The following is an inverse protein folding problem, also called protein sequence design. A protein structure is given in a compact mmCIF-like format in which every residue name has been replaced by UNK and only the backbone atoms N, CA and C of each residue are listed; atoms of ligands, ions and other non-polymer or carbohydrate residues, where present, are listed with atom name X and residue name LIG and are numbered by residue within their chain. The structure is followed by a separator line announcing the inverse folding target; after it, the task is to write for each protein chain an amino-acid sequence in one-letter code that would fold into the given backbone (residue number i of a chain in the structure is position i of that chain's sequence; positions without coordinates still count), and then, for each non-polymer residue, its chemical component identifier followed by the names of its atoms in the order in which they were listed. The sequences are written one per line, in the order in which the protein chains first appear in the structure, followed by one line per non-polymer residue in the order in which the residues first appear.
data_IF_364055344428
#
_entry.id   IF_364055344428
#
_cell.length_a   1.000
_cell.length_b   1.000
_cell.length_c   1.000
_cell.angle_alpha   90.00
_cell.angle_beta   90.00
_cell.angle_gamma   90.00
#
_symmetry.space_group_name_H-M   'P 1'
#
loop_
_entity.id
_entity.type
_entity.pdbx_description
1 polymer ?
#
# COMPACT_ATOMS: atom_id res chain seq x y z
N UNK A 1 5.52 -9.50 -15.05
CA UNK A 1 5.02 -10.84 -15.47
C UNK A 1 6.16 -11.34 -16.51
N UNK A 2 6.31 -12.63 -16.31
CA UNK A 2 7.85 -13.26 -17.67
C UNK A 2 7.17 -13.02 -18.94
N UNK A 3 5.71 -13.14 -19.57
CA UNK A 3 5.40 -13.18 -20.64
C UNK A 3 4.89 -12.42 -21.48
N UNK A 4 4.85 -10.70 -20.61
CA UNK A 4 4.59 -9.61 -21.52
C UNK A 4 5.53 -8.87 -20.74
N UNK A 5 5.45 -7.74 -21.85
CA UNK A 5 6.10 -6.49 -21.84
C UNK A 5 7.87 -6.92 -22.98
N UNK A 6 8.90 -6.03 -22.61
CA UNK A 6 9.75 -6.12 -23.35
C UNK A 6 11.26 -6.47 -22.58
N UNK A 7 11.15 -7.34 -21.74
CA UNK A 7 12.07 -8.03 -20.76
C UNK A 7 12.99 -8.29 -21.30
N UNK A 8 13.03 -9.12 -22.25
CA UNK A 8 14.22 -9.57 -23.33
C UNK A 8 14.52 -8.95 -24.77
N UNK A 9 13.93 -7.88 -24.51
CA UNK A 9 14.08 -7.09 -25.65
C UNK A 9 15.25 -7.02 -26.95
N UNK A 10 16.74 -7.83 -25.98
CA UNK A 10 17.98 -7.72 -25.96
C UNK A 10 18.01 -9.02 -26.74
N UNK A 11 17.54 -9.85 -25.97
CA UNK A 11 17.63 -11.25 -26.21
C UNK A 11 18.51 -11.92 -25.39
N UNK A 12 18.91 -11.10 -24.03
CA UNK A 12 19.74 -11.55 -23.20
C UNK A 12 18.80 -12.16 -22.04
N UNK A 13 17.74 -11.76 -21.91
CA UNK A 13 16.21 -12.22 -20.80
C UNK A 13 17.35 -11.56 -19.36
N UNK A 14 18.28 -10.97 -19.43
CA UNK A 14 18.64 -10.61 -18.10
C UNK A 14 19.61 -9.07 -18.13
N UNK A 15 19.14 -8.24 -18.89
CA UNK A 15 19.97 -6.93 -19.43
C UNK A 15 19.72 -6.14 -18.09
N UNK A 16 18.16 -6.49 -17.60
CA UNK A 16 17.82 -5.34 -16.24
C UNK A 16 18.04 -5.86 -15.14
N UNK A 17 17.58 -7.59 -15.21
CA UNK A 17 17.59 -8.39 -13.66
C UNK A 17 18.69 -9.40 -13.48
N UNK A 18 18.74 -9.24 -12.78
CA UNK A 18 20.03 -10.56 -12.25
C UNK A 18 19.66 -12.20 -12.67
N UNK A 19 20.95 -12.75 -12.65
CA UNK A 19 20.89 -13.78 -13.28
C UNK A 19 20.24 -14.97 -12.57
N UNK A 20 19.83 -15.97 -13.12
CA UNK A 20 19.14 -17.39 -12.03
C UNK A 20 18.03 -16.98 -11.61
N UNK A 21 18.02 -17.67 -10.13
CA UNK A 21 17.42 -17.71 -9.13
C UNK A 21 17.05 -16.46 -8.63
N UNK A 22 18.46 -15.68 -8.59
CA UNK A 22 17.95 -14.40 -7.65
C UNK A 22 17.60 -13.32 -8.16
N UNK A 23 17.36 -13.32 -9.59
CA UNK A 23 16.89 -12.80 -10.34
C UNK A 23 15.27 -12.63 -10.56
N UNK A 24 14.31 -13.92 -10.14
CA UNK A 24 13.29 -14.79 -9.98
C UNK A 24 12.38 -14.08 -8.70
N UNK A 25 11.33 -13.27 -8.64
CA UNK A 25 10.21 -13.30 -7.47
C UNK A 25 9.12 -14.13 -7.91
N UNK A 26 9.38 -15.06 -7.19
CA UNK A 26 8.05 -16.89 -7.56
C UNK A 26 6.83 -16.47 -7.48
N UNK A 27 6.73 -15.46 -5.96
CA UNK A 27 4.77 -15.07 -5.66
C UNK A 27 4.85 -14.21 -6.17
N UNK A 28 5.41 -13.32 -7.15
CA UNK A 28 4.44 -12.10 -8.02
C UNK A 28 4.24 -12.52 -9.34
N UNK A 29 5.41 -13.40 -9.36
CA UNK A 29 6.33 -14.00 -11.42
C UNK A 29 6.76 -13.00 -11.62
N UNK A 30 7.65 -11.88 -10.96
CA UNK A 30 8.64 -10.78 -11.90
C UNK A 30 9.84 -10.98 -11.64
N UNK A 31 10.41 -10.36 -12.66
CA UNK A 31 11.94 -10.01 -12.51
C UNK A 31 12.08 -9.31 -11.33
N UNK A 32 13.57 -9.46 -10.57
CA UNK A 32 14.44 -8.28 -9.65
C UNK A 32 15.64 -7.59 -10.32
N UNK A 33 15.17 -6.43 -10.34
CA UNK A 33 16.55 -5.55 -10.95
C UNK A 33 17.89 -5.62 -10.61
N UNK A 34 19.01 -5.86 -11.36
CA UNK A 34 20.16 -6.08 -10.75
C UNK A 34 20.53 -4.64 -10.34
N UNK A 35 20.77 -4.14 -9.12
CA UNK A 35 21.13 -3.27 -8.75
C UNK A 35 22.43 -2.63 -8.75
N UNK A 36 23.33 -3.53 -8.66
CA UNK A 36 24.56 -3.33 -8.89
C UNK A 36 24.99 -2.98 -10.72
N UNK A 37 24.15 -3.34 -11.69
CA UNK A 37 24.68 -2.77 -12.53
C UNK A 37 24.55 -1.05 -13.06
N UNK A 38 25.62 -0.51 -13.33
CA UNK A 38 25.61 0.34 -13.47
C UNK A 38 24.24 1.50 -14.24
N UNK A 39 24.15 0.83 -15.17
CA UNK A 39 23.35 0.80 -16.87
C UNK A 39 22.05 1.15 -16.03
N UNK A 40 21.25 0.05 -15.02
CA UNK A 40 20.64 -0.16 -14.65
C UNK A 40 20.41 0.55 -13.48
N UNK A 41 20.76 1.36 -12.46
CA UNK A 41 21.00 2.13 -11.67
C UNK A 41 20.55 3.22 -12.32
N UNK A 42 21.69 3.85 -13.49
CA UNK A 42 21.21 5.05 -14.10
C UNK A 42 19.85 5.10 -14.30
N UNK A 43 19.40 3.95 -15.11
CA UNK A 43 17.97 3.47 -15.74
C UNK A 43 17.14 4.23 -14.56
N UNK A 44 16.81 3.73 -13.49
CA UNK A 44 15.97 4.00 -12.32
C UNK A 44 16.07 5.04 -11.50
N UNK A 45 17.19 6.31 -11.44
CA UNK A 45 17.58 6.68 -10.93
C UNK A 45 16.91 8.47 -12.23
N UNK A 46 17.01 7.93 -13.55
CA UNK A 46 16.27 8.71 -14.38
C UNK A 46 15.44 9.05 -14.69
N UNK A 47 14.41 7.45 -14.41
CA UNK A 47 12.99 7.24 -14.48
C UNK A 47 12.46 7.76 -12.92
N UNK A 48 12.92 8.40 -11.91
CA UNK A 48 12.18 8.94 -10.54
C UNK A 48 12.65 10.51 -11.50
N UNK A 49 13.89 10.66 -11.93
CA UNK A 49 13.86 12.30 -12.12
C UNK A 49 12.73 12.75 -13.45
N UNK A 50 12.51 11.58 -14.16
CA UNK A 50 11.47 12.31 -15.19
C UNK A 50 10.09 12.31 -14.83
N UNK A 51 9.95 11.28 -14.18
CA UNK A 51 8.23 11.78 -13.19
C UNK A 51 8.40 13.28 -12.31
N UNK A 52 9.49 13.64 -11.82
CA UNK A 52 9.54 14.77 -11.14
C UNK A 52 9.35 15.59 -12.20
N UNK A 53 10.05 15.91 -12.23
CA UNK A 53 11.03 16.62 -13.97
C UNK A 53 9.31 16.95 -14.68
N UNK A 54 8.78 15.83 -16.05
CA UNK A 54 8.68 16.31 -16.58
C UNK A 54 6.69 16.37 -16.44
N UNK A 55 6.44 15.24 -15.27
CA UNK A 55 5.20 15.36 -14.78
C UNK A 55 4.92 15.99 -13.74
N UNK A 56 6.11 16.33 -12.82
CA UNK A 56 5.38 17.37 -11.71
C UNK A 56 5.45 16.39 -10.54
N UNK A 57 5.30 15.39 -10.74
CA UNK A 57 4.92 14.31 -8.81
C UNK A 57 5.24 14.78 -7.92
N UNK A 58 4.52 14.89 -6.95
CA UNK A 58 5.07 15.26 -5.73
C UNK A 58 5.58 14.52 -4.59
N UNK A 59 6.03 13.02 -5.15
CA UNK A 59 6.99 12.47 -4.29
C UNK A 59 6.46 11.02 -5.06
N UNK A 60 6.85 9.62 -4.40
CA UNK A 60 6.83 8.34 -4.99
C UNK A 60 6.30 7.60 -3.21
N UNK A 61 5.52 6.51 -3.85
CA UNK A 61 5.57 5.26 -2.88
C UNK A 61 6.39 4.13 -3.69
N UNK A 62 7.63 3.80 -2.93
CA UNK A 62 8.36 2.41 -3.52
C UNK A 62 7.73 1.12 -2.90
N UNK A 63 7.24 0.37 -3.77
CA UNK A 63 6.57 -0.85 -4.01
C UNK A 63 7.72 -2.18 -3.71
N UNK A 64 7.00 -2.84 -2.53
CA UNK A 64 7.68 -4.10 -2.25
C UNK A 64 9.35 -3.66 -1.63
N UNK A 65 9.51 -2.59 -1.14
CA UNK A 65 10.87 -2.66 -0.58
C UNK A 65 11.24 -3.90 -0.08
N UNK A 66 10.68 -4.54 0.89
CA UNK A 66 11.31 -5.56 1.58
C UNK A 66 12.11 -6.59 0.90
N UNK A 67 11.40 -7.05 -0.24
CA UNK A 67 12.05 -7.75 -1.53
C UNK A 67 12.83 -6.96 -2.52
N UNK A 68 13.21 -5.61 -2.47
CA UNK A 68 14.15 -5.64 -2.91
C UNK A 68 15.89 -5.76 -1.78
N UNK A 69 15.14 -5.01 -0.61
CA UNK A 69 16.53 -5.12 0.47
C UNK A 69 17.19 -6.28 1.11
N UNK A 70 16.23 -7.26 0.39
CA UNK A 70 16.88 -9.17 1.00
C UNK A 70 16.78 -9.98 0.15
N UNK A 71 18.04 -10.77 -0.40
CA UNK A 71 18.08 -11.94 -1.34
C UNK A 71 17.41 -12.87 -1.52
N UNK A 72 16.68 -13.17 0.16
CA UNK A 72 15.54 -13.74 0.60
C UNK A 72 14.21 -13.23 0.73
N UNK A 73 14.14 -12.16 -0.19
CA UNK A 73 13.16 -11.66 -0.33
C UNK A 73 11.90 -10.86 0.66
N UNK A 74 12.08 -11.01 1.75
CA UNK A 74 11.54 -11.03 3.05
C UNK A 74 10.48 -12.26 4.25
N UNK A 75 11.49 -13.69 3.29
CA UNK A 75 10.61 -15.03 3.66
C UNK A 75 11.45 -15.36 4.73
N UNK A 76 11.68 -14.61 5.47
CA UNK A 76 12.70 -15.00 7.07
C UNK A 76 11.96 -14.23 8.24
N UNK A 77 12.17 -14.92 9.76
CA UNK A 77 11.77 -13.99 10.23
C UNK A 77 13.12 -13.22 10.86
N UNK A 78 12.60 -11.59 10.94
CA UNK A 78 13.41 -10.89 11.68
C UNK A 78 13.01 -10.40 13.22
N UNK A 79 13.53 -11.96 14.10
CA UNK A 79 13.75 -12.09 15.19
C UNK A 79 14.89 -11.65 15.99
N UNK A 80 15.94 -10.98 15.33
CA UNK A 80 17.00 -10.55 16.14
C UNK A 80 17.40 -9.16 15.13
N UNK A 81 18.60 -8.67 15.92
CA UNK A 81 18.92 -7.09 14.90
C UNK A 81 19.96 -7.74 14.03
N UNK A 82 20.65 -8.86 14.14
CA UNK A 82 21.83 -9.05 13.03
C UNK A 82 21.03 -9.34 11.96
N UNK A 83 19.33 -9.83 11.80
CA UNK A 83 19.06 -10.17 10.17
C UNK A 83 18.97 -9.15 9.57
N UNK A 84 18.45 -7.61 9.83
CA UNK A 84 18.57 -6.58 9.01
C UNK A 84 19.97 -6.28 8.71
N UNK A 85 21.40 -7.07 8.83
CA UNK A 85 22.42 -6.37 8.51
C UNK A 85 23.37 -7.48 8.18
N UNK A 86 22.85 -8.91 7.94
CA UNK A 86 23.89 -9.84 7.95
C UNK A 86 23.38 -9.87 5.93
N UNK A 87 24.34 -11.33 5.45
CA UNK A 87 24.85 -11.34 4.54
C UNK A 87 23.57 -11.32 3.33
N UNK A 88 22.29 -12.03 3.99
CA UNK A 88 21.61 -11.99 3.80
C UNK A 88 20.45 -10.36 2.58
N UNK A 89 21.16 -9.25 3.23
CA UNK A 89 20.90 -8.02 2.57
C UNK A 89 21.59 -7.68 0.99
N UNK A 90 20.79 -7.14 0.47
CA UNK A 90 21.06 -6.65 -1.06
C UNK A 90 21.63 -4.90 -0.86
N UNK A 91 23.33 -5.18 -0.69
CA UNK A 91 23.58 -3.83 -0.37
C UNK A 91 23.35 -2.87 -1.83
N UNK A 92 23.27 -3.24 -2.87
CA UNK A 92 23.18 -2.88 -4.12
C UNK A 92 21.99 -1.90 -4.15
N UNK A 93 21.01 -2.82 -3.58
CA UNK A 93 19.37 -2.13 -3.49
C UNK A 93 19.71 -1.22 -2.25
N UNK A 94 19.93 -1.14 -1.39
CA UNK A 94 19.90 -0.43 -0.31
C UNK A 94 20.54 0.88 -1.10
N UNK A 95 21.55 0.60 -1.62
CA UNK A 95 22.82 1.63 -1.90
C UNK A 95 21.58 2.56 -3.71
N UNK A 96 20.81 1.92 -4.26
CA UNK A 96 19.77 2.51 -5.14
C UNK A 96 18.80 3.31 -4.22
N UNK A 97 17.95 3.04 -3.04
CA UNK A 97 17.41 3.43 -2.93
C UNK A 97 17.52 4.85 -2.14
N UNK A 98 18.87 4.57 -1.53
CA UNK A 98 19.39 5.44 -0.66
C UNK A 98 19.85 7.17 -1.73
N UNK A 99 20.32 6.66 -2.94
CA UNK A 99 20.36 7.31 -4.10
C UNK A 99 19.44 8.04 -4.80
N UNK A 100 18.06 7.57 -4.30
CA UNK A 100 17.16 7.90 -5.23
C UNK A 100 16.19 8.69 -4.31
N UNK A 101 16.22 8.51 -2.72
CA UNK A 101 16.09 9.23 -1.86
C UNK A 101 16.84 10.36 -1.96
N UNK A 102 17.85 10.70 -2.15
CA UNK A 102 18.93 11.82 -2.25
C UNK A 102 18.71 12.34 -3.84
N UNK A 103 18.36 11.82 -4.45
CA UNK A 103 18.31 12.47 -5.91
C UNK A 103 16.91 13.32 -5.86
N UNK A 104 15.63 12.80 -5.23
CA UNK A 104 14.22 13.33 -5.05
C UNK A 104 14.83 14.82 -4.04
N UNK A 105 14.97 14.65 -3.09
CA UNK A 105 15.04 15.38 -2.29
C UNK A 105 15.81 16.65 -2.43
N UNK A 106 17.42 16.06 -3.31
CA UNK A 106 18.05 17.44 -3.75
C UNK A 106 17.36 17.76 -5.10
N UNK A 107 16.35 17.40 -5.64
CA UNK A 107 16.29 17.48 -6.77
C UNK A 107 14.41 18.41 -6.68
N UNK A 108 13.81 18.12 -6.25
CA UNK A 108 12.45 18.77 -5.28
C UNK A 108 12.58 18.26 -3.36
N UNK A 109 12.71 19.27 -2.73
CA UNK A 109 12.80 19.17 -1.29
C UNK A 109 11.53 19.16 -0.79
N UNK A 110 10.47 19.47 -1.20
CA UNK A 110 9.22 18.88 -0.91
C UNK A 110 9.01 17.75 -1.01
N UNK A 111 9.28 16.99 -1.74
CA UNK A 111 8.28 15.47 -2.45
C UNK A 111 8.95 14.56 -1.48
N UNK A 112 7.92 14.03 -1.32
CA UNK A 112 7.70 12.76 -0.18
C UNK A 112 7.98 11.37 -0.82
N UNK A 113 9.04 10.56 0.44
CA UNK A 113 8.98 9.29 -0.35
C UNK A 113 8.65 8.28 0.67
N UNK A 114 8.03 6.98 0.60
CA UNK A 114 7.21 6.36 0.88
C UNK A 114 7.52 4.86 0.91
N UNK A 115 7.97 4.18 1.92
CA UNK A 115 8.68 2.51 1.62
C UNK A 115 7.14 1.69 1.98
N UNK A 116 6.86 1.16 1.34
CA UNK A 116 5.99 -0.27 1.29
C UNK A 116 7.30 -1.03 1.82
N UNK A 117 7.22 -1.33 3.21
CA UNK A 117 8.65 -2.60 4.00
C UNK A 117 7.92 -3.11 4.98
N UNK A 118 7.64 -4.11 5.22
CA UNK A 118 7.53 -4.67 6.25
C UNK A 118 8.12 -6.17 7.16
N UNK A 119 9.44 -5.78 6.83
CA UNK A 119 10.66 -6.15 7.43
C UNK A 119 10.56 -5.13 8.83
N UNK A 120 10.89 -3.93 8.73
CA UNK A 120 10.85 -3.20 10.14
C UNK A 120 12.30 -2.94 10.29
N UNK A 121 13.20 -2.85 9.01
CA UNK A 121 14.77 -2.36 8.96
C UNK A 121 15.24 -0.88 9.40
N UNK A 122 15.61 -1.24 10.67
CA UNK A 122 16.34 0.11 11.45
C UNK A 122 17.01 1.02 10.47
N UNK A 123 16.65 2.32 10.52
CA UNK A 123 17.44 3.22 9.52
C UNK A 123 16.56 3.21 8.60
N UNK A 124 15.42 3.23 8.20
CA UNK A 124 14.96 3.47 6.82
C UNK A 124 14.53 4.41 6.42
N UNK A 125 13.71 5.35 7.48
CA UNK A 125 13.13 6.60 7.72
C UNK A 125 14.44 7.61 8.50
N UNK A 126 15.43 7.27 9.03
CA UNK A 126 16.55 8.23 8.98
C UNK A 126 17.42 8.50 8.40
N UNK A 127 17.92 10.33 8.17
CA UNK A 127 18.35 10.47 7.32
C UNK A 127 19.77 10.05 6.92
N UNK A 128 20.06 10.28 5.75
CA UNK A 128 21.36 9.81 4.64
C UNK A 128 22.49 10.09 5.78
N UNK A 129 22.18 11.71 6.02
CA UNK A 129 23.44 12.09 7.09
C UNK A 129 24.19 11.03 8.08
N UNK A 130 22.65 10.62 8.42
CA UNK A 130 22.36 9.41 10.34
C UNK A 130 23.21 8.33 9.76
N UNK A 131 23.22 7.93 8.29
CA UNK A 131 23.34 6.32 7.92
C UNK A 131 22.05 6.00 7.66
N UNK A 132 21.28 6.76 7.27
CA UNK A 132 20.06 6.31 6.88
C UNK A 132 19.79 5.49 5.80
N UNK A 133 18.59 5.11 5.51
CA UNK A 133 18.09 5.10 3.58
C UNK A 133 17.10 6.17 3.03
N UNK A 134 16.91 7.08 4.24
CA UNK A 134 16.70 8.77 3.63
C UNK A 134 15.06 8.73 3.17
N UNK A 135 13.78 7.49 3.86
CA UNK A 135 13.01 7.80 3.57
C UNK A 135 11.73 8.45 4.16
N UNK A 136 10.96 9.72 4.10
CA UNK A 136 10.10 10.57 5.23
C UNK A 136 9.28 9.29 5.44
N UNK A 137 8.37 8.80 4.93
CA UNK A 137 7.85 7.63 6.17
C UNK A 137 7.72 5.96 5.59
N UNK A 138 6.62 5.36 6.38
CA UNK A 138 6.35 4.13 5.80
C UNK A 138 5.18 3.67 5.56
N UNK A 139 4.66 2.64 5.00
CA UNK A 139 3.43 2.34 5.31
C UNK A 139 3.09 1.80 6.73
N UNK A 140 1.96 1.72 7.15
CA UNK A 140 1.50 0.98 8.39
C UNK A 140 0.98 -0.29 8.07
N UNK A 141 1.75 -1.15 7.44
CA UNK A 141 0.84 -2.47 6.66
C UNK A 141 0.20 -3.24 8.01
N UNK A 142 0.51 -3.45 9.11
CA UNK A 142 0.17 -4.34 10.68
C UNK A 142 -1.49 -3.21 10.57
N UNK A 143 -1.56 -2.32 9.95
CA UNK A 143 -2.99 -1.60 10.83
C UNK A 143 -4.34 -2.33 9.44
N UNK A 144 -4.29 -2.21 8.46
CA UNK A 144 -4.99 -2.72 7.36
C UNK A 144 -5.55 -4.79 8.12
N UNK A 145 -4.31 -5.14 7.96
CA UNK A 145 -4.54 -6.45 7.82
C UNK A 145 -4.85 -7.20 9.40
N UNK A 146 -4.64 -6.32 10.56
CA UNK A 146 -5.39 -6.08 12.09
C UNK A 146 -7.02 -5.93 11.37
N UNK A 147 -7.39 -4.72 10.69
CA UNK A 147 -9.04 -4.38 10.42
C UNK A 147 -9.29 -5.77 10.24
N UNK A 148 -8.56 -6.72 8.78
CA UNK A 148 -9.56 -7.69 8.03
C UNK A 148 -9.66 -8.78 9.55
N UNK A 149 -8.64 -8.83 9.99
CA UNK A 149 -8.30 -9.90 11.19
C UNK A 149 -10.40 -9.57 12.47
N UNK A 150 -10.18 -8.82 12.42
CA UNK A 150 -11.12 -8.06 13.34
C UNK A 150 -12.38 -8.23 13.09
N UNK A 151 -12.23 -7.67 11.95
CA UNK A 151 -13.70 -7.93 10.80
C UNK A 151 -14.39 -8.97 10.79
N UNK A 152 -13.79 -10.07 10.42
CA UNK A 152 -13.71 -11.71 10.15
C UNK A 152 -14.10 -12.44 11.17
N UNK A 153 -12.98 -12.24 12.46
CA UNK A 153 -13.14 -13.12 13.12
C UNK A 153 -13.90 -12.77 14.57
N UNK A 154 -13.95 -11.59 15.10
CA UNK A 154 -14.53 -10.91 15.96
C UNK A 154 -16.09 -10.08 15.78
N UNK A 155 -16.86 -10.22 16.81
CA UNK A 155 -18.18 -9.37 16.28
C UNK A 155 -17.74 -8.05 17.29
N UNK A 156 -18.53 -6.85 16.75
CA UNK A 156 -17.90 -5.86 17.00
C UNK A 156 -18.32 -5.50 18.41
N UNK A 157 -19.17 -5.82 19.20
CA UNK A 157 -19.14 -6.10 20.51
C UNK A 157 -18.44 -6.56 21.59
N UNK A 158 -17.21 -7.44 21.06
CA UNK A 158 -16.30 -7.95 21.78
C UNK A 158 -15.24 -7.03 20.80
N UNK A 159 -14.89 -5.69 20.26
CA UNK A 159 -13.93 -5.68 20.17
C UNK A 159 -13.35 -4.74 21.35
N UNK A 160 -11.93 -5.06 21.16
CA UNK A 160 -11.46 -4.59 22.48
C UNK A 160 -10.37 -3.09 22.31
N UNK A 161 -10.65 -2.08 22.45
CA UNK A 161 -10.32 -0.96 22.53
C UNK A 161 -8.94 -0.98 22.74
N UNK A 162 -8.20 -1.46 23.72
CA UNK A 162 -6.90 -1.73 24.30
C UNK A 162 -5.87 -2.34 22.69
N UNK A 163 -6.62 -3.22 22.69
CA UNK A 163 -5.80 -4.36 21.29
C UNK A 163 -5.67 -3.10 20.20
N UNK A 164 -7.00 -2.43 20.02
CA UNK A 164 -7.26 -1.37 18.55
C UNK A 164 -6.12 -0.23 19.00
N UNK A 165 -6.10 0.23 19.67
CA UNK A 165 -4.82 1.15 20.16
C UNK A 165 -3.58 0.74 20.09
N UNK A 166 -3.25 -0.03 20.79
CA UNK A 166 -1.97 -0.84 20.92
C UNK A 166 -1.37 -1.23 19.51
N UNK A 167 -2.37 -1.72 18.42
CA UNK A 167 -1.34 -1.91 17.14
C UNK A 167 -1.74 -0.72 16.42
N UNK A 168 -2.31 0.52 16.45
CA UNK A 168 -2.03 1.69 15.74
C UNK A 168 -1.32 2.74 16.28
N UNK A 169 -0.71 2.26 17.50
CA UNK A 169 0.62 3.05 18.20
C UNK A 169 1.54 2.15 18.15
N UNK A 170 1.50 0.85 18.14
CA UNK A 170 3.35 0.08 17.48
C UNK A 170 4.37 0.82 16.19
N UNK A 171 4.46 1.33 16.81
CA UNK A 171 5.24 2.02 15.63
C UNK A 171 6.90 2.36 16.10
N UNK A 172 7.88 2.01 15.24
CA UNK A 172 9.64 2.02 15.59
C UNK A 172 9.64 3.52 15.76
N UNK A 173 10.37 3.34 17.19
CA UNK A 173 11.00 5.39 17.12
C UNK A 173 11.36 6.48 16.33
N UNK A 174 10.81 7.06 16.01
CA UNK A 174 11.45 8.15 15.42
C UNK A 174 11.12 8.01 13.51
N UNK A 175 10.16 7.22 13.11
CA UNK A 175 9.75 6.24 11.91
C UNK A 175 8.24 6.92 12.02
N UNK A 176 7.76 7.94 11.21
CA UNK A 176 6.82 8.41 10.39
C UNK A 176 6.47 7.34 9.67
N UNK A 177 4.84 6.87 9.96
CA UNK A 177 3.86 6.45 9.45
C UNK A 177 2.75 6.94 8.65
N UNK A 178 2.29 5.97 7.32
CA UNK A 178 1.41 6.64 6.40
C UNK A 178 0.26 5.07 6.85
N UNK A 179 -1.14 5.58 7.74
CA UNK A 179 -1.92 5.04 8.26
C UNK A 179 -2.91 4.11 7.61
N UNK A 180 -3.54 3.10 6.94
CA UNK A 180 -4.10 3.18 6.56
C UNK A 180 -5.50 1.87 6.62
N UNK A 181 -6.49 2.40 6.70
CA UNK A 181 -7.69 1.17 6.95
C UNK A 181 -7.82 -0.26 5.60
N UNK A 182 -7.65 0.22 4.66
CA UNK A 182 -7.43 -0.79 3.33
C UNK A 182 -6.97 0.31 2.25
N UNK A 183 -6.55 -1.03 1.14
CA UNK A 183 -5.67 -0.29 -0.17
C UNK A 183 -6.15 -1.29 -0.76
N UNK A 184 -5.41 -1.08 -2.12
CA UNK A 184 -5.50 -1.93 -3.55
C UNK A 184 -5.18 -3.19 -3.37
N UNK A 185 -4.11 -3.32 -2.31
CA UNK A 185 -3.88 -4.75 -1.88
C UNK A 185 -5.02 -5.90 -1.06
N UNK A 186 -5.57 -4.85 -0.45
CA UNK A 186 -6.37 -5.71 0.76
C UNK A 186 -8.03 -6.04 -0.32
N UNK A 187 -8.20 -4.49 -0.93
CA UNK A 187 -9.46 -4.28 -1.97
C UNK A 187 -9.65 -5.07 -2.61
N UNK A 188 -8.57 -6.02 -3.75
CA UNK A 188 -8.21 -6.43 -4.91
C UNK A 188 -7.51 -7.56 -5.30
N UNK A 189 -6.91 -7.74 -4.30
CA UNK A 189 -6.07 -8.82 -4.42
C UNK A 189 -6.32 -10.04 -3.21
N UNK A 190 -6.32 -9.56 -1.86
CA UNK A 190 -5.95 -10.40 -1.01
C UNK A 190 -7.56 -10.42 -0.32
N UNK A 191 -7.97 -9.46 -0.43
CA UNK A 191 -9.27 -10.15 0.26
C UNK A 191 -10.59 -9.09 -0.22
N UNK A 192 -11.78 -9.24 0.29
CA UNK A 192 -12.89 -8.06 0.09
C UNK A 192 -12.91 -6.48 1.26
N UNK A 193 -13.30 -5.28 0.11
CA UNK A 193 -13.28 -3.75 1.08
C UNK A 193 -14.22 -4.08 2.49
N UNK A 194 -13.83 -2.92 3.00
CA UNK A 194 -14.15 -3.04 4.52
C UNK A 194 -15.59 -2.61 4.50
N UNK A 195 -16.38 -2.13 3.92
CA UNK A 195 -17.64 -1.89 3.40
C UNK A 195 -17.97 -3.16 3.13
N UNK A 196 -17.72 -3.66 2.07
CA UNK A 196 -18.20 -5.22 1.71
C UNK A 196 -18.26 -6.18 3.06
N UNK A 197 -17.20 -5.94 3.90
CA UNK A 197 -17.23 -6.88 4.74
C UNK A 197 -18.10 -6.70 6.06
N UNK A 198 -18.32 -5.35 6.19
CA UNK A 198 -19.68 -4.79 6.79
C UNK A 198 -21.10 -4.92 6.62
N UNK A 199 -21.47 -4.80 5.26
CA UNK A 199 -22.71 -4.31 4.66
C UNK A 199 -23.00 -5.84 3.96
N UNK A 200 -22.34 -6.76 3.32
CA UNK A 200 -22.53 -7.29 2.06
C UNK A 200 -23.32 -7.01 1.11
N UNK A 201 -24.45 -8.21 0.61
CA UNK A 201 -24.90 -7.46 -0.39
C UNK A 201 -25.62 -6.32 -0.28
N UNK A 202 -26.29 -6.18 0.93
CA UNK A 202 -26.83 -4.89 1.58
C UNK A 202 -26.23 -3.41 1.00
N UNK A 203 -25.19 -3.43 1.07
CA UNK A 203 -24.70 -2.44 -0.27
C UNK A 203 -24.60 -1.99 -1.26
N UNK A 204 -25.06 -2.96 -2.00
CA UNK A 204 -25.80 -3.08 -3.46
C UNK A 204 -27.61 -2.73 -3.15
N UNK A 205 -27.71 -3.30 -2.40
CA UNK A 205 -29.40 -3.28 -2.26
C UNK A 205 -30.45 -2.38 -1.36
N UNK A 206 -29.62 -1.83 -0.56
CA UNK A 206 -30.44 -0.98 0.85
C UNK A 206 -29.67 0.30 0.80
N UNK A 207 -28.64 0.53 0.13
CA UNK A 207 -28.22 2.22 0.64
C UNK A 207 -29.03 3.20 -0.01
N UNK A 208 -30.39 2.92 -0.13
CA UNK A 208 -31.55 3.74 -0.25
C UNK A 208 -31.74 4.27 1.36
N UNK A 209 -31.65 6.03 1.27
CA UNK A 209 -31.89 6.13 2.63
C UNK A 209 -33.55 6.34 3.01
N UNK A 210 -33.93 5.52 1.92
CA UNK A 210 -35.45 5.29 2.50
C UNK A 210 -35.88 3.67 2.26
N UNK A 211 -34.80 3.29 2.64
CA UNK A 211 -34.72 1.50 3.16
C UNK A 211 -34.11 1.75 4.37
N UNK A 212 -35.15 1.76 5.62
CA UNK A 212 -34.59 1.30 6.61
C UNK A 212 -34.50 0.18 7.30
N UNK A 213 -32.85 0.07 7.70
CA UNK A 213 -31.78 -1.23 7.97
C UNK A 213 -30.68 -1.24 9.02
N UNK A 214 -31.13 -1.51 10.01
CA UNK A 214 -30.54 -1.72 11.42
C UNK A 214 -28.69 -1.88 10.69
N UNK A 215 -28.82 -3.13 9.78
CA UNK A 215 -27.27 -3.30 9.80
C UNK A 215 -26.52 -2.76 8.96
N UNK A 216 -27.44 -1.45 7.63
CA UNK A 216 -26.63 -0.71 7.00
C UNK A 216 -26.07 0.60 8.03
N UNK A 217 -27.16 0.84 8.79
CA UNK A 217 -26.68 1.71 9.77
C UNK A 217 -25.66 1.11 10.77
N UNK A 218 -25.49 0.20 11.43
CA UNK A 218 -24.54 0.12 12.23
C UNK A 218 -23.12 0.23 11.06
N UNK A 219 -23.22 -0.68 9.96
CA UNK A 219 -22.55 -0.97 9.09
C UNK A 219 -21.65 0.22 8.68
N UNK A 220 -22.35 1.07 8.24
CA UNK A 220 -21.64 2.47 7.53
C UNK A 220 -21.36 3.74 9.14
N UNK A 221 -22.23 3.39 10.36
CA UNK A 221 -20.89 3.61 12.14
C UNK A 221 -19.87 3.25 12.13
N UNK A 222 -19.69 1.58 11.88
CA UNK A 222 -18.37 1.25 12.12
C UNK A 222 -17.46 1.64 10.87
N UNK A 223 -17.86 1.65 9.71
CA UNK A 223 -16.75 1.86 8.16
C UNK A 223 -16.60 3.54 8.70
N UNK A 224 -17.43 4.43 9.14
CA UNK A 224 -16.89 5.77 9.52
C UNK A 224 -15.57 5.76 10.68
N UNK A 225 -16.21 4.61 12.31
CA UNK A 225 -15.15 4.22 13.45
C UNK A 225 -14.20 3.81 12.56
N UNK A 226 -13.56 3.15 12.08
CA UNK A 226 -12.34 2.38 11.68
C UNK A 226 -11.83 3.68 11.05
N UNK A 227 -12.01 4.50 10.20
CA UNK A 227 -11.26 5.37 9.30
C UNK A 227 -11.21 6.41 10.46
N UNK A 228 -11.74 7.02 11.05
CA UNK A 228 -11.54 8.00 11.76
C UNK A 228 -10.39 7.79 13.19
N UNK A 229 -10.46 6.14 13.83
CA UNK A 229 -9.68 5.78 14.48
C UNK A 229 -8.65 5.41 14.12
N UNK A 230 -8.52 5.34 12.58
CA UNK A 230 -7.25 4.93 11.91
C UNK A 230 -6.36 6.46 11.40
N UNK A 231 -6.80 6.91 11.14
CA UNK A 231 -6.40 8.04 10.83
C UNK A 231 -6.31 9.14 12.03
N UNK A 232 -7.09 9.03 12.95
CA UNK A 232 -6.49 9.76 14.58
C UNK A 232 -5.32 9.24 15.10
N UNK A 233 -4.86 7.87 15.16
CA UNK A 233 -4.16 7.02 15.50
C UNK A 233 -2.70 6.17 15.45
N UNK A 234 -2.94 6.34 13.70
CA UNK A 234 -2.40 5.45 13.40
C UNK A 234 -0.87 6.04 12.38
N UNK A 235 -0.68 7.12 12.38
CA UNK A 235 0.97 8.05 11.97
C UNK A 235 0.20 8.73 11.80
N UNK A 236 1.92 9.55 10.86
CA UNK A 236 1.38 11.24 10.65
C UNK A 236 0.91 11.30 9.28
N UNK A 237 0.64 10.49 8.67
CA UNK A 237 0.06 10.78 7.42
C UNK A 237 -1.35 9.32 7.26
N UNK A 238 -1.97 9.23 6.54
CA UNK A 238 -3.10 8.43 5.87
C UNK A 238 -3.29 8.55 4.39
N UNK A 239 -3.63 7.07 4.10
CA UNK A 239 -3.89 6.64 2.91
C UNK A 239 -5.24 6.47 3.21
N UNK A 240 -5.71 7.03 2.08
CA UNK A 240 -7.36 6.37 1.80
C UNK A 240 -7.30 5.46 0.24
N UNK A 241 -7.94 4.45 -0.14
CA UNK A 241 -7.74 3.72 -1.27
C UNK A 241 -9.36 4.46 -2.07
N UNK A 242 -9.11 4.69 -3.14
CA UNK A 242 -9.85 5.47 -3.77
C UNK A 242 -11.26 4.93 -4.23
N UNK A 243 -12.78 5.46 -3.50
CA UNK A 243 -14.12 5.05 -3.26
C UNK A 243 -13.94 4.55 -1.77
N UNK A 244 -13.04 4.24 -0.89
CA UNK A 244 -13.41 4.20 0.59
C UNK A 244 -14.14 4.98 1.37
N UNK A 245 -13.98 6.51 1.03
CA UNK A 245 -14.22 7.55 1.39
C UNK A 245 -16.41 7.52 1.64
N UNK A 246 -16.45 7.31 0.48
CA UNK A 246 -17.90 6.69 0.17
C UNK A 246 -18.14 5.62 0.32
N UNK A 247 -17.42 4.52 0.79
CA UNK A 247 -17.97 2.89 1.03
C UNK A 247 -18.63 2.56 -0.14
N UNK A 248 -17.83 2.75 -1.71
CA UNK A 248 -18.12 2.05 -3.07
C UNK A 248 -18.15 0.58 -2.83
N UNK A 249 -19.74 0.33 -3.65
CA UNK A 249 -20.15 -1.04 -3.01
C UNK A 249 -19.73 -1.77 -4.06
N UNK A 250 -18.75 -1.36 -5.34
CA UNK A 250 -18.43 -2.90 -5.94
C UNK A 250 -16.65 -3.36 -6.04
N UNK A 251 -16.43 -4.44 -5.74
CA UNK A 251 -15.35 -4.78 -6.34
C UNK A 251 -14.62 -4.43 -7.15
N UNK A 252 -13.64 -4.06 -7.26
CA UNK A 252 -12.86 -3.75 -8.37
C UNK A 252 -11.95 -5.21 -9.28
N UNK A 253 -12.47 -5.12 -10.06
CA UNK A 253 -12.11 -6.35 -11.17
C UNK A 253 -11.07 -6.11 -12.26
N UNK A 254 -9.81 -6.76 -12.46
CA UNK A 254 -9.18 -6.16 -13.96
C UNK A 254 -9.91 -7.03 -14.62
N UNK A 255 -9.52 -6.24 -16.07
CA UNK A 255 -9.49 -7.35 -17.50
C UNK A 255 -9.06 -8.15 -17.40
N UNK A 256 -10.05 -10.06 -17.20
CA UNK A 256 -9.37 -10.90 -17.25
C UNK A 256 -10.07 -12.15 -18.32
N UNK A 257 -9.71 -13.13 -18.68
CA UNK A 257 -10.56 -14.22 -19.26
C UNK A 257 -11.85 -14.33 -18.76
N UNK A 258 -11.43 -14.53 -17.53
CA UNK A 258 -13.01 -15.03 -16.77
C UNK A 258 -14.31 -13.87 -16.31
N UNK A 259 -13.46 -12.97 -16.73
CA UNK A 259 -15.04 -11.58 -17.19
C UNK A 259 -15.23 -10.97 -18.63
N UNK A 260 -14.39 -11.48 -19.23
CA UNK A 260 -14.45 -11.52 -20.55
C UNK A 260 -13.64 -9.89 -21.26
N UNK A 261 -12.47 -9.87 -20.43
CA UNK A 261 -11.76 -8.77 -20.37
C UNK A 261 -12.86 -7.53 -20.45
N UNK A 262 -13.11 -7.14 -19.72
CA UNK A 262 -14.40 -6.22 -19.42
C UNK A 262 -13.65 -4.99 -18.40
N UNK A 263 -13.62 -3.56 -18.85
CA UNK A 263 -13.40 -2.98 -17.69
C UNK A 263 -14.11 -1.96 -16.71
N UNK A 264 -15.70 -3.20 -17.05
CA UNK A 264 -16.92 -2.24 -16.42
C UNK A 264 -16.68 -2.71 -14.60
N UNK A 265 -15.91 -3.11 -14.34
CA UNK A 265 -15.37 -3.70 -13.07
C UNK A 265 -14.27 -2.73 -12.84
N UNK A 266 -13.70 -2.18 -13.44
CA UNK A 266 -12.36 -1.55 -13.50
C UNK A 266 -12.40 -0.05 -12.90
N UNK A 267 -14.04 0.47 -12.73
CA UNK A 267 -14.75 1.73 -12.40
C UNK A 267 -15.18 1.81 -10.88
N UNK A 268 -14.75 3.20 -10.58
CA UNK A 268 -15.41 3.46 -9.77
C UNK A 268 -16.46 4.52 -9.89
N UNK A 269 -17.75 4.51 -9.24
CA UNK A 269 -19.30 5.13 -9.74
C UNK A 269 -19.05 5.84 -8.75
N UNK A 270 -18.46 7.25 -8.95
CA UNK A 270 -18.03 8.63 -8.73
C UNK A 270 -19.77 9.06 -8.03
N UNK A 271 -20.97 8.87 -9.48
CA UNK A 271 -21.92 9.28 -9.26
C UNK A 271 -22.81 8.75 -7.96
N UNK A 272 -22.06 7.70 -7.17
CA UNK A 272 -23.12 7.54 -5.94
C UNK A 272 -23.06 8.25 -5.10
N UNK A 273 -21.76 8.94 -4.99
CA UNK A 273 -21.19 9.79 -3.69
C UNK A 273 -21.94 11.05 -4.35
N UNK A 274 -22.44 11.49 -5.04
CA UNK A 274 -23.34 12.78 -5.21
C UNK A 274 -24.89 12.60 -5.67
N UNK A 275 -25.10 11.13 -5.62
CA UNK A 275 -26.54 11.24 -5.39
C UNK A 275 -27.42 11.22 -3.90
N UNK A 276 -28.09 12.13 -3.41
CA UNK A 276 -28.46 12.70 -2.01
C UNK A 276 -29.07 11.62 -2.19
N UNK A 277 -30.26 10.79 -2.92
CA UNK A 277 -30.99 9.61 -2.42
C UNK A 277 -30.15 8.18 -1.52
N UNK A 278 -28.94 8.32 -1.99
CA UNK A 278 -28.14 7.34 -1.40
C UNK A 278 -27.31 7.46 -0.13
N UNK A 279 -27.00 6.53 0.77
CA UNK A 279 -26.46 6.39 1.98
C UNK A 279 -24.54 6.90 1.40
N UNK A 280 -24.15 6.88 0.70
CA UNK A 280 -22.92 6.70 -0.33
C UNK A 280 -22.44 8.30 0.65
N UNK A 281 -23.79 9.06 -0.07
CA UNK A 281 -23.21 10.48 0.42
C UNK A 281 -22.99 11.28 1.62
N UNK A 282 -23.58 10.08 2.55
CA UNK A 282 -23.57 10.78 3.76
C UNK A 282 -22.35 10.28 4.64
N UNK A 283 -21.56 9.10 3.94
CA UNK A 283 -19.70 8.13 4.00
C UNK A 283 -18.94 9.84 3.78
N UNK A 284 -19.26 9.85 2.17
CA UNK A 284 -18.70 10.94 1.34
C UNK A 284 -18.40 12.02 2.54
N UNK A 285 -19.62 12.63 3.10
CA UNK A 285 -19.76 13.76 3.74
C UNK A 285 -18.73 13.66 5.09
N UNK A 286 -19.15 12.82 5.68
CA UNK A 286 -18.69 11.91 7.21
C UNK A 286 -16.84 12.03 7.04
N UNK A 287 -16.55 11.60 5.13
CA UNK A 287 -14.87 11.69 5.00
C UNK A 287 -14.18 13.25 4.78
N UNK A 288 -15.13 14.10 4.04
CA UNK A 288 -14.76 15.64 4.24
C UNK A 288 -14.77 16.38 5.23
N UNK A 289 -15.43 16.12 6.70
CA UNK A 289 -15.27 15.99 7.69
C UNK A 289 -14.05 15.63 8.46
N UNK A 290 -14.06 14.54 8.85
CA UNK A 290 -12.78 13.87 9.16
C UNK A 290 -11.19 14.32 8.70
#
# INVERSE_FOLDING_TARGET
NMNEGILDLDGSGHHYSKQGEAGYQQYWDSMVFDYGKGGVEHFLLSNVKYWLDEYHFDGFRFDGVTSMLYYHRGYTDFDCREKFFDEGVDLDAVTYLTLANRLIHDFRPTAVTIAEDVSGMPGMCCKIEDGGVGFDYRLGMAIPDFWIKMLKDTPDEDWNIWEMWSIMTNRLPGVKTVAYAESHDQALVGDKTIAFRLLDKLMYDSMDRACESMVVDRGMALHKMIRLFTISTGGEAYLNFMGNEFGHPEWIDFPREGNGWSHKYARRQWDLVDNPAYNYTLLGQFDKAM
#
